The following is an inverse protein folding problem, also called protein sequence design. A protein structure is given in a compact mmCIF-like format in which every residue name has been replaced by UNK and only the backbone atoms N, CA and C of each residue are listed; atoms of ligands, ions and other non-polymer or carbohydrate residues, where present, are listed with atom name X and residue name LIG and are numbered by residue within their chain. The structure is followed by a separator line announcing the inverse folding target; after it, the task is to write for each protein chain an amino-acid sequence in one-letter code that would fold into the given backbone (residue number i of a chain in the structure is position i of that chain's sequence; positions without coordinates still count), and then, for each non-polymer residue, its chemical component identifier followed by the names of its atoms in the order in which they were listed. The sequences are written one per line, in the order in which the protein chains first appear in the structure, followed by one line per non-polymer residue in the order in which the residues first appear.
data_IF_356702654591
#
_entry.id   IF_356702654591
#
_cell.length_a   1.000
_cell.length_b   1.000
_cell.length_c   1.000
_cell.angle_alpha   90.00
_cell.angle_beta   90.00
_cell.angle_gamma   90.00
#
_symmetry.space_group_name_H-M   'P 1'
#
loop_
_entity.id
_entity.type
_entity.pdbx_description
1 polymer ?
#
# COMPACT_ATOMS: atom_id res chain seq x y z
N UNK A 1 9.00 -31.03 -1.42
CA UNK A 1 9.29 -30.27 -0.89
C UNK A 1 9.98 -30.27 0.59
N UNK A 2 10.95 -29.39 1.00
CA UNK A 2 12.21 -29.68 2.20
C UNK A 2 11.31 -29.98 3.50
N UNK A 3 11.60 -31.02 4.17
CA UNK A 3 11.36 -31.63 5.83
C UNK A 3 11.61 -30.36 6.62
N UNK A 4 12.89 -30.29 6.50
CA UNK A 4 13.65 -28.83 8.07
C UNK A 4 13.32 -28.02 7.75
N UNK A 5 13.25 -26.82 6.53
CA UNK A 5 12.40 -25.65 6.79
C UNK A 5 11.72 -25.60 6.35
N UNK A 6 10.45 -26.12 5.92
CA UNK A 6 9.15 -26.17 5.85
C UNK A 6 8.61 -25.71 7.30
N UNK A 7 7.39 -25.00 7.33
CA UNK A 7 6.50 -25.03 8.09
C UNK A 7 5.61 -26.18 8.47
N UNK A 8 6.00 -27.26 9.18
CA UNK A 8 5.03 -27.93 10.10
C UNK A 8 3.89 -28.61 10.60
N UNK A 9 4.52 -27.18 11.98
CA UNK A 9 3.66 -27.56 13.03
C UNK A 9 3.76 -26.01 13.66
N UNK A 10 3.28 -25.13 13.01
CA UNK A 10 3.01 -23.48 12.99
C UNK A 10 4.74 -23.20 12.54
N UNK A 11 5.43 -23.60 13.02
CA UNK A 11 7.09 -23.87 12.32
C UNK A 11 7.89 -24.50 11.96
N UNK A 12 9.18 -23.99 11.85
CA UNK A 12 9.77 -25.06 11.02
C UNK A 12 10.74 -26.01 11.94
N UNK A 13 10.75 -27.39 11.65
CA UNK A 13 11.63 -28.44 12.14
C UNK A 13 12.62 -28.00 13.10
N UNK A 14 13.88 -27.17 11.86
CA UNK A 14 15.18 -26.69 12.19
C UNK A 14 14.48 -25.78 13.94
N UNK A 15 13.76 -24.98 13.54
CA UNK A 15 13.16 -23.91 14.73
C UNK A 15 12.79 -24.31 16.24
N UNK A 16 12.23 -25.49 15.68
CA UNK A 16 11.19 -26.62 16.79
C UNK A 16 12.50 -27.20 17.67
N UNK A 17 13.45 -27.73 16.77
CA UNK A 17 14.53 -28.35 17.20
C UNK A 17 15.89 -27.73 17.54
N UNK A 18 15.26 -26.14 17.97
CA UNK A 18 16.37 -25.24 18.20
C UNK A 18 18.15 -25.51 17.17
N UNK A 19 18.17 -25.96 16.19
CA UNK A 19 19.21 -26.62 15.27
C UNK A 19 20.39 -25.44 15.15
N UNK A 20 21.50 -25.01 15.61
CA UNK A 20 22.00 -24.08 15.07
C UNK A 20 22.47 -24.14 13.62
N UNK A 21 22.00 -22.36 13.40
CA UNK A 21 21.72 -22.21 11.96
C UNK A 21 23.49 -22.85 11.31
N UNK A 22 24.33 -23.12 11.45
CA UNK A 22 25.05 -23.29 10.74
C UNK A 22 24.96 -25.17 10.34
N UNK A 23 24.46 -25.95 11.31
CA UNK A 23 24.05 -27.06 10.85
C UNK A 23 22.96 -26.90 10.16
N UNK A 24 22.07 -25.90 10.39
CA UNK A 24 20.64 -25.87 10.11
C UNK A 24 21.02 -25.67 7.57
N UNK A 25 21.64 -24.97 8.18
CA UNK A 25 22.61 -24.65 5.86
C UNK A 25 22.16 -25.97 5.40
N UNK A 26 22.92 -26.95 6.32
CA UNK A 26 23.05 -28.18 5.78
C UNK A 26 22.11 -29.30 5.56
N UNK A 27 21.05 -29.00 6.13
CA UNK A 27 19.91 -29.75 6.33
C UNK A 27 18.66 -29.59 5.10
N UNK A 28 19.06 -30.50 4.49
CA UNK A 28 17.84 -30.15 3.05
C UNK A 28 17.77 -31.62 2.50
N UNK A 29 16.38 -32.33 2.83
CA UNK A 29 15.68 -33.10 2.29
C UNK A 29 14.86 -33.41 1.85
N UNK A 30 14.24 -33.61 0.68
CA UNK A 30 12.76 -34.27 0.59
C UNK A 30 11.96 -35.03 1.44
N UNK A 31 10.55 -34.41 1.79
CA UNK A 31 10.11 -35.20 2.84
C UNK A 31 9.35 -36.44 2.12
N UNK A 32 9.39 -36.36 0.62
CA UNK A 32 9.25 -38.16 0.39
C UNK A 32 10.30 -39.02 1.30
N UNK A 33 11.18 -38.76 1.78
CA UNK A 33 11.97 -40.06 2.44
C UNK A 33 11.40 -40.28 3.94
N UNK A 34 10.77 -38.82 4.39
CA UNK A 34 10.13 -39.79 5.63
C UNK A 34 8.66 -39.94 5.73
N UNK A 35 8.45 -40.21 3.75
CA UNK A 35 7.24 -40.82 3.77
C UNK A 35 6.71 -41.93 3.07
N UNK A 36 7.72 -43.10 3.31
CA UNK A 36 7.92 -44.23 2.39
C UNK A 36 6.47 -44.85 2.32
N UNK A 37 5.73 -45.26 1.19
CA UNK A 37 4.23 -45.90 1.18
C UNK A 37 3.34 -45.26 2.10
N UNK A 38 3.31 -44.05 1.94
CA UNK A 38 2.14 -42.87 2.49
C UNK A 38 2.07 -43.05 3.58
N UNK A 39 3.27 -43.58 4.06
CA UNK A 39 2.93 -43.13 5.95
C UNK A 39 4.30 -42.56 6.51
N UNK A 40 4.33 -42.12 7.35
CA UNK A 40 5.16 -40.83 8.11
C UNK A 40 6.06 -42.28 9.10
N UNK A 41 7.80 -42.27 8.26
CA UNK A 41 8.23 -42.95 8.92
C UNK A 41 9.53 -42.08 9.49
N UNK A 42 9.81 -41.93 10.63
CA UNK A 42 10.78 -41.28 11.21
C UNK A 42 11.56 -42.15 11.70
N UNK A 43 13.05 -42.26 11.93
CA UNK A 43 14.10 -42.66 12.76
C UNK A 43 14.03 -43.29 14.33
N UNK A 44 14.07 -43.73 14.91
CA UNK A 44 13.66 -44.35 16.33
C UNK A 44 14.85 -43.66 16.87
N UNK A 45 16.15 -43.31 16.72
CA UNK A 45 17.05 -42.49 17.29
C UNK A 45 16.08 -40.98 17.01
N UNK A 46 15.36 -40.16 16.04
CA UNK A 46 14.68 -39.06 16.19
C UNK A 46 13.68 -39.10 17.55
N UNK A 47 12.84 -40.37 17.31
CA UNK A 47 11.66 -40.34 17.91
C UNK A 47 12.07 -40.66 19.42
N UNK A 48 12.81 -41.72 20.10
CA UNK A 48 13.75 -40.64 21.18
C UNK A 48 14.48 -39.83 21.60
N UNK A 49 15.27 -38.73 20.74
CA UNK A 49 15.16 -37.24 20.97
C UNK A 49 14.55 -36.66 21.01
N UNK A 50 13.48 -36.34 20.19
CA UNK A 50 12.17 -35.80 20.25
C UNK A 50 10.97 -36.18 20.12
N UNK A 51 10.47 -36.83 21.61
CA UNK A 51 9.39 -37.53 21.48
C UNK A 51 7.61 -36.79 21.12
N UNK A 52 7.53 -35.28 21.30
CA UNK A 52 6.73 -34.39 21.48
C UNK A 52 6.26 -33.99 19.68
N UNK A 53 7.77 -33.57 19.35
CA UNK A 53 7.88 -32.93 17.88
C UNK A 53 7.61 -34.30 16.80
N UNK A 54 8.07 -35.11 16.98
CA UNK A 54 7.77 -37.01 16.22
C UNK A 54 6.19 -37.35 16.47
N UNK A 55 5.97 -37.40 17.89
CA UNK A 55 4.79 -37.76 17.52
C UNK A 55 3.90 -36.97 17.24
N UNK A 56 3.66 -34.99 17.08
CA UNK A 56 2.93 -34.19 16.49
C UNK A 56 3.29 -34.39 14.68
N UNK A 57 4.27 -35.00 14.06
CA UNK A 57 4.77 -35.38 13.05
C UNK A 57 3.18 -36.26 12.23
N UNK A 58 4.11 -37.51 13.00
CA UNK A 58 3.06 -38.95 12.96
C UNK A 58 1.57 -38.50 13.07
N UNK A 59 0.90 -37.63 13.42
CA UNK A 59 -0.36 -37.49 13.47
C UNK A 59 -0.80 -36.28 12.45
N UNK A 60 0.09 -36.17 11.39
CA UNK A 60 0.14 -34.78 10.42
C UNK A 60 -0.55 -35.87 9.06
N UNK A 61 -1.71 -35.16 8.79
CA UNK A 61 -2.83 -35.80 7.63
C UNK A 61 -1.70 -35.41 6.55
N UNK A 62 -1.66 -36.81 5.79
CA UNK A 62 -1.02 -37.03 4.70
C UNK A 62 -2.07 -36.93 3.64
N UNK A 63 -2.45 -35.97 2.51
CA UNK A 63 -2.89 -35.91 1.97
C UNK A 63 -2.71 -36.78 0.16
N UNK A 64 -3.47 -37.83 0.20
CA UNK A 64 -3.13 -38.78 -1.37
C UNK A 64 -3.45 -38.50 -2.06
N UNK A 65 -4.62 -37.34 -2.14
CA UNK A 65 -4.22 -36.81 -3.71
C UNK A 65 -3.02 -35.77 -4.31
N UNK A 66 -2.77 -36.86 -5.11
CA UNK A 66 -1.92 -35.96 -6.51
C UNK A 66 -1.93 -34.61 -6.76
N UNK A 67 -2.93 -33.96 -6.14
CA UNK A 67 -2.97 -32.76 -6.49
C UNK A 67 -1.82 -31.81 -6.56
N UNK A 68 -0.96 -30.68 -7.12
CA UNK A 68 0.33 -30.08 -6.76
C UNK A 68 -0.06 -29.85 -5.60
N UNK A 69 1.68 -30.02 -5.08
CA UNK A 69 1.86 -29.13 -3.67
C UNK A 69 2.08 -27.59 -3.78
N UNK A 70 0.80 -27.70 -3.10
CA UNK A 70 0.20 -25.81 -2.94
C UNK A 70 0.31 -25.50 -2.30
N UNK A 71 1.12 -23.97 -2.05
CA UNK A 71 0.80 -23.20 -0.95
C UNK A 71 -0.24 -22.85 -0.31
N UNK A 72 -0.52 -23.00 0.63
CA UNK A 72 -1.66 -22.72 1.71
C UNK A 72 -1.36 -21.88 2.73
N UNK A 73 -2.31 -20.51 3.17
CA UNK A 73 -2.39 -19.52 3.78
C UNK A 73 -2.83 -19.96 5.11
N UNK A 74 -1.92 -19.59 6.04
CA UNK A 74 -2.02 -20.47 7.44
C UNK A 74 -3.60 -19.94 7.97
N UNK A 75 -3.68 -18.78 7.80
CA UNK A 75 -5.11 -17.91 8.49
C UNK A 75 -6.33 -18.12 7.60
N UNK A 76 -6.21 -19.18 6.71
CA UNK A 76 -7.28 -19.20 5.87
C UNK A 76 -7.84 -20.59 6.04
N UNK A 77 -9.28 -20.36 6.34
CA UNK A 77 -10.24 -21.18 5.93
C UNK A 77 -9.97 -22.58 4.92
N UNK A 78 -9.78 -21.92 3.87
CA UNK A 78 -9.90 -22.66 2.37
C UNK A 78 -8.19 -22.40 1.90
N UNK A 79 -7.79 -22.06 2.42
CA UNK A 79 -6.15 -22.21 2.47
C UNK A 79 -5.75 -21.32 1.51
N UNK A 80 -6.51 -20.43 0.06
CA UNK A 80 -6.61 -19.69 -0.56
C UNK A 80 -6.57 -18.05 0.26
N UNK A 81 -5.09 -17.68 -0.40
CA UNK A 81 -4.40 -16.02 -0.18
C UNK A 81 -5.26 -15.38 -0.92
N UNK A 82 -6.22 -14.56 0.25
CA UNK A 82 -6.88 -13.16 -0.62
C UNK A 82 -5.78 -11.81 -0.74
N UNK A 83 -6.13 -11.05 -1.24
CA UNK A 83 -5.04 -9.81 -1.37
C UNK A 83 -5.53 -9.53 0.16
N UNK A 84 -6.49 -9.13 0.47
CA UNK A 84 -7.27 -8.25 2.19
C UNK A 84 -6.31 -9.20 3.03
N UNK A 85 -6.74 -10.38 3.37
CA UNK A 85 -6.05 -11.57 3.73
C UNK A 85 -4.23 -10.92 4.59
N UNK A 86 -3.68 -11.40 3.04
CA UNK A 86 -2.69 -10.80 3.03
C UNK A 86 -1.86 -9.07 3.34
N UNK A 87 -2.98 -8.05 3.26
CA UNK A 87 -2.56 -6.93 3.92
C UNK A 87 -2.50 -6.65 5.34
N UNK A 88 -3.63 -7.67 5.94
CA UNK A 88 -4.11 -7.70 7.26
C UNK A 88 -3.29 -8.62 8.19
N UNK A 89 -2.17 -9.65 7.36
CA UNK A 89 -1.46 -10.54 7.98
C UNK A 89 -0.08 -9.71 8.14
N UNK A 90 0.11 -8.98 6.36
CA UNK A 90 1.61 -8.06 6.60
C UNK A 90 1.61 -6.61 7.40
N UNK A 91 0.39 -6.14 7.64
CA UNK A 91 0.56 -4.46 7.88
C UNK A 91 -0.11 -4.36 9.15
N UNK A 92 0.39 -3.10 9.78
CA UNK A 92 0.07 -2.69 11.11
C UNK A 92 -1.80 -2.29 10.78
N UNK A 93 -2.34 -2.64 11.96
CA UNK A 93 -3.69 -1.92 11.51
C UNK A 93 -4.07 -0.50 11.35
N UNK A 94 -4.22 -0.33 10.29
CA UNK A 94 -4.03 1.48 10.08
C UNK A 94 -5.57 2.01 10.23
N UNK A 95 -5.50 3.35 10.47
CA UNK A 95 -6.54 3.46 11.19
C UNK A 95 -7.96 3.67 10.37
N UNK A 96 -8.64 3.48 10.38
CA UNK A 96 -10.40 3.53 9.30
C UNK A 96 -10.33 5.38 9.11
N UNK A 97 -9.99 6.01 8.17
CA UNK A 97 -10.17 7.36 7.99
C UNK A 97 -11.36 7.38 6.63
N UNK A 98 -12.62 8.31 7.92
CA UNK A 98 -13.64 8.76 7.05
C UNK A 98 -13.76 9.04 5.92
N UNK A 99 -12.56 9.59 5.61
CA UNK A 99 -12.90 10.51 4.27
C UNK A 99 -12.19 9.79 3.18
N UNK A 100 -11.56 8.16 3.16
CA UNK A 100 -10.94 7.66 2.50
C UNK A 100 -12.16 6.88 1.56
N UNK A 101 -13.10 6.59 2.03
CA UNK A 101 -14.52 6.26 1.19
C UNK A 101 -15.13 7.13 0.10
N UNK A 102 -14.37 8.36 0.19
CA UNK A 102 -14.87 9.33 -0.82
C UNK A 102 -13.83 9.49 -1.86
N UNK A 103 -12.62 9.08 -1.82
CA UNK A 103 -11.87 9.18 -2.91
C UNK A 103 -12.43 7.88 -3.83
N UNK A 104 -12.87 7.05 -3.67
CA UNK A 104 -12.80 5.52 -4.24
C UNK A 104 -14.20 5.66 -4.58
N UNK A 105 -14.93 6.62 -4.64
CA UNK A 105 -16.37 5.94 -5.45
C UNK A 105 -16.41 5.99 -6.84
N UNK A 106 -17.25 4.88 -7.05
CA UNK A 106 -17.16 5.15 -8.99
C UNK A 106 -16.91 5.75 -9.80
N UNK A 107 -17.84 7.42 -9.29
CA UNK A 107 -17.76 8.80 -10.04
C UNK A 107 -15.82 9.62 -10.26
N UNK A 108 -15.48 9.32 -9.20
CA UNK A 108 -13.77 9.81 -8.83
C UNK A 108 -12.79 8.96 -9.76
N UNK A 109 -12.29 9.50 -10.82
CA UNK A 109 -11.59 9.36 -11.54
C UNK A 109 -9.90 8.42 -10.92
N UNK A 110 -9.89 7.39 -11.40
CA UNK A 110 -8.76 6.95 -10.44
C UNK A 110 -7.49 8.15 -10.47
N UNK A 111 -7.24 8.92 -11.57
CA UNK A 111 -6.15 9.29 -11.86
C UNK A 111 -6.27 10.48 -9.96
N UNK A 112 -7.51 11.26 -10.50
CA UNK A 112 -7.80 12.30 -8.89
C UNK A 112 -7.92 11.55 -7.89
N UNK A 113 -8.81 10.53 -7.59
CA UNK A 113 -7.95 9.46 -6.17
C UNK A 113 -6.71 9.27 -5.89
N UNK A 114 -5.78 9.11 -6.87
CA UNK A 114 -4.35 9.47 -6.63
C UNK A 114 -3.81 10.75 -6.59
N UNK A 115 -3.89 11.70 -7.13
CA UNK A 115 -3.27 12.99 -6.59
C UNK A 115 -3.77 13.46 -5.24
N UNK A 116 -5.36 13.01 -4.63
CA UNK A 116 -5.67 13.51 -3.81
C UNK A 116 -5.10 12.52 -2.62
N UNK A 117 -4.50 11.35 -2.88
CA UNK A 117 -4.43 10.23 -1.80
C UNK A 117 -2.79 11.40 -1.48
N UNK A 118 -1.66 11.20 -2.54
CA UNK A 118 -0.62 11.71 -3.19
C UNK A 118 -0.57 13.48 -1.98
N UNK A 119 -1.48 14.36 -2.44
CA UNK A 119 -1.55 15.43 -1.46
C UNK A 119 -1.53 15.57 0.28
N UNK A 120 -2.73 14.58 0.32
CA UNK A 120 -3.39 14.01 2.05
C UNK A 120 -1.88 13.50 2.75
N UNK A 121 -1.25 12.90 2.38
CA UNK A 121 0.55 12.17 2.54
C UNK A 121 1.60 13.60 2.38
N UNK A 122 1.11 14.42 1.88
CA UNK A 122 2.25 15.46 1.78
C UNK A 122 3.36 15.12 0.50
N UNK A 123 2.99 14.17 -0.33
CA UNK A 123 3.97 13.36 -1.03
C UNK A 123 3.59 14.16 -2.67
N UNK A 124 3.27 15.38 -3.07
CA UNK A 124 3.35 15.79 -4.73
C UNK A 124 4.26 15.98 -5.49
N UNK A 125 4.78 15.92 -5.91
CA UNK A 125 6.21 16.05 -6.41
C UNK A 125 6.20 17.03 -7.14
N UNK A 126 6.36 18.37 -5.71
CA UNK A 126 6.68 19.04 -5.67
C UNK A 126 8.11 20.09 -5.99
N UNK A 127 8.76 20.84 -6.41
CA UNK A 127 10.08 21.34 -6.62
C UNK A 127 10.96 20.71 -4.66
N UNK A 128 10.02 21.06 -4.30
CA UNK A 128 10.76 20.98 -2.64
C UNK A 128 10.72 19.48 -2.47
N UNK A 129 10.00 18.67 -2.74
CA UNK A 129 10.04 17.19 -2.75
C UNK A 129 11.21 16.75 -3.65
N UNK A 130 11.22 17.02 -4.88
CA UNK A 130 12.06 16.70 -6.03
C UNK A 130 13.75 16.94 -5.65
N UNK A 131 14.09 18.27 -5.22
CA UNK A 131 15.10 18.50 -4.52
C UNK A 131 15.61 17.50 -3.06
N UNK A 132 14.97 17.21 -2.64
CA UNK A 132 14.93 16.28 -1.66
C UNK A 132 15.49 14.52 -2.09
N UNK A 133 14.82 14.69 -3.45
CA UNK A 133 15.68 13.40 -4.22
C UNK A 133 16.62 13.85 -4.91
N UNK A 134 17.25 14.55 -4.87
CA UNK A 134 18.68 15.01 -5.69
C UNK A 134 18.49 15.41 -6.94
N UNK A 135 17.14 15.94 -7.45
CA UNK A 135 17.19 16.58 -8.72
C UNK A 135 17.03 17.90 -8.62
N UNK A 136 18.09 18.44 -9.44
CA UNK A 136 17.98 20.11 -9.57
C UNK A 136 17.12 20.89 -10.73
N UNK A 137 15.87 21.22 -9.92
CA UNK A 137 15.01 22.04 -10.71
C UNK A 137 14.99 23.63 -10.24
N UNK A 138 15.28 24.10 -11.33
CA UNK A 138 14.86 25.35 -11.08
C UNK A 138 13.83 25.95 -10.03
N UNK A 139 14.19 26.63 -9.08
CA UNK A 139 12.97 27.28 -7.88
C UNK A 139 12.07 28.33 -8.54
N UNK A 140 11.28 27.39 -8.93
CA UNK A 140 9.73 28.19 -9.81
C UNK A 140 8.51 27.45 -9.99
N UNK A 141 7.86 28.55 -9.56
CA UNK A 141 6.11 27.96 -9.27
C UNK A 141 5.61 27.72 -11.06
N UNK A 142 5.44 26.19 -10.88
CA UNK A 142 4.77 25.80 -12.40
C UNK A 142 3.18 26.47 -12.86
N UNK A 143 2.74 26.95 -12.15
CA UNK A 143 1.46 27.59 -12.49
C UNK A 143 1.41 29.12 -12.79
N UNK A 144 1.87 29.89 -11.56
CA UNK A 144 2.57 31.02 -11.80
C UNK A 144 3.48 31.71 -12.43
N UNK A 145 4.65 30.70 -13.07
CA UNK A 145 5.71 31.25 -13.39
C UNK A 145 6.75 31.98 -12.73
N UNK A 146 6.55 32.21 -11.31
CA UNK A 146 6.84 33.13 -10.43
C UNK A 146 7.76 32.24 -9.78
N UNK A 147 9.34 32.87 -9.86
CA UNK A 147 10.77 32.37 -9.22
C UNK A 147 11.12 33.16 -7.74
N UNK A 148 10.03 34.13 -7.33
CA UNK A 148 9.80 34.49 -5.62
C UNK A 148 9.48 34.05 -5.00
N UNK A 149 8.78 32.37 -5.27
CA UNK A 149 8.00 31.61 -4.56
C UNK A 149 8.72 30.48 -4.89
N UNK A 150 9.10 29.49 -4.74
CA UNK A 150 9.54 28.16 -4.69
C UNK A 150 8.21 27.27 -4.85
N UNK A 151 8.13 25.92 -5.17
CA UNK A 151 7.05 25.12 -5.57
C UNK A 151 6.80 24.18 -4.13
N UNK A 152 5.82 24.75 -3.37
CA UNK A 152 4.71 23.95 -2.52
C UNK A 152 4.08 23.75 -2.50
N UNK A 153 3.53 22.89 -1.42
CA UNK A 153 2.09 21.95 -2.11
C UNK A 153 1.03 23.70 -1.45
N UNK A 154 1.38 24.49 -0.20
CA UNK A 154 1.10 25.77 0.31
C UNK A 154 0.67 26.47 -0.87
N UNK A 155 1.96 27.02 -1.37
CA UNK A 155 1.93 28.11 -2.40
C UNK A 155 1.52 27.29 -4.02
N UNK A 156 1.40 26.21 -4.63
CA UNK A 156 0.79 25.85 -5.35
C UNK A 156 -1.01 25.51 -5.73
N UNK A 157 -1.16 25.62 -4.25
CA UNK A 157 -2.91 25.18 -4.15
C UNK A 157 -3.49 26.64 -3.19
N UNK A 158 -2.63 27.49 -2.76
CA UNK A 158 -3.29 28.75 -1.68
C UNK A 158 -2.85 30.18 -2.37
N UNK A 159 -1.39 30.04 -2.27
CA UNK A 159 -1.21 30.89 -2.44
C UNK A 159 -0.68 31.59 -3.83
N UNK A 160 -0.46 30.81 -4.64
CA UNK A 160 -0.67 30.50 -6.19
C UNK A 160 -1.36 31.76 -7.04
N UNK A 161 -1.20 32.65 -7.39
CA UNK A 161 -2.36 33.70 -7.72
C UNK A 161 -3.32 32.90 -9.02
N UNK A 162 -2.63 31.96 -9.95
CA UNK A 162 -3.57 31.03 -10.76
C UNK A 162 -4.85 30.47 -9.67
N UNK A 163 -4.09 30.04 -8.64
CA UNK A 163 -4.56 29.08 -7.44
C UNK A 163 -6.05 29.75 -6.94
N UNK A 164 -5.41 30.90 -6.78
CA UNK A 164 -6.46 32.08 -6.25
C UNK A 164 -7.34 32.25 -6.91
N UNK A 165 -7.06 32.86 -8.09
CA UNK A 165 -8.73 33.15 -9.26
C UNK A 165 -8.89 32.10 -8.98
N UNK A 166 -8.81 30.80 -9.49
CA UNK A 166 -9.72 29.73 -9.44
C UNK A 166 -10.87 29.18 -7.99
N UNK A 167 -9.85 29.79 -6.82
CA UNK A 167 -10.75 29.61 -5.44
C UNK A 167 -11.68 30.75 -5.58
N UNK A 168 -11.49 32.17 -6.06
CA UNK A 168 -11.90 33.02 -6.14
C UNK A 168 -13.86 32.66 -7.47
N UNK A 169 -12.80 32.57 -7.99
CA UNK A 169 -14.03 31.95 -9.20
C UNK A 169 -15.22 30.79 -9.01
N UNK A 170 -14.53 29.49 -8.15
CA UNK A 170 -15.49 28.66 -6.98
C UNK A 170 -16.43 29.50 -6.25
N UNK A 171 -15.88 29.92 -5.72
CA UNK A 171 -16.53 30.87 -4.25
C UNK A 171 -17.84 31.19 -5.19
N UNK A 172 -17.34 32.33 -6.22
CA UNK A 172 -18.29 33.41 -6.97
C UNK A 172 -19.71 31.88 -7.42
N UNK A 173 -19.35 30.96 -7.89
CA UNK A 173 -20.37 29.85 -8.88
C UNK A 173 -21.01 29.39 -7.54
N UNK A 174 -20.28 29.05 -6.20
CA UNK A 174 -20.76 28.64 -5.09
C UNK A 174 -21.89 29.28 -4.02
N UNK A 175 -22.10 30.35 -4.31
CA UNK A 175 -22.30 32.03 -3.81
C UNK A 175 -21.82 31.45 -2.14
N UNK A 176 -20.22 31.35 -1.96
CA UNK A 176 -19.56 31.43 -0.69
C UNK A 176 -19.30 32.80 -0.57
N UNK A 177 -19.46 33.65 0.51
CA UNK A 177 -18.97 34.42 1.48
C UNK A 177 -17.96 34.64 1.95
N UNK A 178 -16.67 34.86 1.14
CA UNK A 178 -15.21 34.87 1.01
C UNK A 178 -14.52 33.41 1.51
N UNK A 179 -13.24 32.91 0.73
CA UNK A 179 -12.37 32.32 1.57
C UNK A 179 -11.37 33.16 2.07
N UNK A 180 -11.44 32.60 3.53
CA UNK A 180 -10.23 33.24 4.52
C UNK A 180 -9.27 31.83 4.34
N UNK A 181 -7.96 32.22 3.78
CA UNK A 181 -6.91 31.24 3.83
C UNK A 181 -5.66 30.53 5.09
N UNK A 182 -6.99 30.55 5.75
CA UNK A 182 -6.92 29.36 7.40
C UNK A 182 -6.38 28.32 6.98
N UNK A 183 -5.58 27.60 6.81
CA UNK A 183 -4.87 26.09 7.69
C UNK A 183 -5.54 24.95 6.55
N UNK A 184 -4.26 24.17 6.22
CA UNK A 184 -4.02 22.77 5.81
C UNK A 184 -4.53 22.06 6.02
N UNK A 185 -5.60 21.82 7.05
CA UNK A 185 -6.68 20.89 7.87
C UNK A 185 -8.13 20.61 8.39
N UNK A 186 -8.47 22.01 8.45
CA UNK A 186 -10.00 22.69 8.44
C UNK A 186 -10.63 22.38 7.42
N UNK A 187 -9.64 23.52 6.73
CA UNK A 187 -9.86 23.61 5.33
C UNK A 187 -10.36 22.56 4.64
N UNK A 188 -9.64 21.77 4.70
CA UNK A 188 -9.68 20.32 3.67
C UNK A 188 -11.14 19.14 4.37
N UNK A 189 -11.14 19.28 6.30
CA UNK A 189 -12.21 18.80 6.41
C UNK A 189 -13.73 20.13 6.24
N UNK A 190 -13.82 21.07 5.72
CA UNK A 190 -14.83 21.58 5.67
C UNK A 190 -15.25 21.46 3.47
N UNK A 191 -13.85 21.51 2.84
CA UNK A 191 -14.40 21.24 1.39
C UNK A 191 -14.55 19.91 1.18
N UNK A 192 -14.44 18.95 2.12
CA UNK A 192 -14.74 17.50 1.95
C UNK A 192 -16.55 16.90 2.99
N UNK A 193 -16.61 18.46 3.55
CA UNK A 193 -17.82 18.37 4.61
C UNK A 193 -19.31 19.28 3.90
N UNK A 194 -18.39 19.79 2.81
CA UNK A 194 -19.48 21.26 2.65
C UNK A 194 -20.64 20.45 1.23
N UNK A 195 -21.64 20.70 1.31
CA UNK A 195 -22.98 20.05 0.97
C UNK A 195 -23.02 20.05 -0.62
N UNK A 196 -22.07 20.59 -1.52
CA UNK A 196 -22.13 20.63 -2.90
C UNK A 196 -22.15 19.17 -3.34
N UNK A 197 -21.48 18.42 -2.40
CA UNK A 197 -20.77 17.04 -2.95
C UNK A 197 -19.66 16.61 -3.36
N UNK A 198 -18.98 15.44 -3.24
CA UNK A 198 -17.76 15.52 -3.67
C UNK A 198 -17.82 15.24 -5.06
N UNK A 199 -18.68 15.59 -5.70
CA UNK A 199 -18.93 15.80 -7.73
C UNK A 199 -18.24 17.46 -7.82
N UNK A 200 -18.43 18.02 -6.77
CA UNK A 200 -18.33 19.71 -7.44
C UNK A 200 -16.81 19.94 -7.07
N UNK A 201 -16.25 19.43 -6.08
CA UNK A 201 -14.91 19.72 -5.60
C UNK A 201 -14.39 18.49 -6.38
N UNK A 202 -14.23 17.54 -7.56
CA UNK A 202 -13.85 16.75 -8.14
C UNK A 202 -13.79 17.30 -9.53
N UNK A 203 -14.96 18.30 -10.18
CA UNK A 203 -14.99 19.25 -11.70
C UNK A 203 -14.48 20.14 -11.37
N UNK A 204 -13.97 21.26 -10.18
CA UNK A 204 -13.38 21.97 -9.87
C UNK A 204 -12.05 21.46 -9.81
N UNK A 205 -11.44 20.96 -9.25
CA UNK A 205 -10.23 20.03 -9.27
C UNK A 205 -10.10 19.35 -11.13
N UNK A 206 -10.90 19.19 -11.14
CA UNK A 206 -10.74 18.18 -12.84
C UNK A 206 -10.33 19.68 -13.89
N UNK A 207 -11.17 20.92 -13.78
CA UNK A 207 -11.15 22.18 -14.25
C UNK A 207 -9.04 22.70 -13.89
N UNK A 208 -9.33 22.66 -12.76
CA UNK A 208 -7.41 23.18 -12.09
C UNK A 208 -6.41 21.67 -12.86
N UNK A 209 -6.67 20.71 -12.58
CA UNK A 209 -5.90 19.64 -13.28
C UNK A 209 -5.94 19.41 -14.72
N UNK A 210 -7.18 19.60 -15.77
CA UNK A 210 -7.03 20.07 -17.15
C UNK A 210 -6.67 20.98 -17.54
N UNK A 211 -6.86 21.96 -17.02
CA UNK A 211 -5.83 23.53 -17.34
C UNK A 211 -3.97 23.42 -16.62
N UNK A 212 -3.88 23.07 -15.54
CA UNK A 212 -2.44 23.66 -14.94
C UNK A 212 -1.79 21.79 -14.91
N UNK A 213 -2.58 20.66 -15.02
CA UNK A 213 -1.61 19.03 -14.61
C UNK A 213 -1.50 19.18 -16.33
N UNK A 214 -2.14 19.40 -17.41
CA UNK A 214 -1.59 18.83 -18.46
C UNK A 214 -0.21 20.12 -19.03
N UNK A 215 -0.58 21.03 -18.46
CA UNK A 215 0.80 21.90 -18.80
C UNK A 215 2.08 21.86 -17.95
N UNK A 216 1.94 21.37 -16.41
CA UNK A 216 3.19 20.91 -16.28
C UNK A 216 3.55 19.52 -15.67
N UNK A 217 2.66 18.48 -16.36
CA UNK A 217 2.85 17.01 -16.68
C UNK A 217 2.34 16.37 -18.05
N UNK A 218 2.61 17.21 -18.86
CA UNK A 218 2.48 16.68 -20.51
C UNK A 218 3.23 15.41 -21.12
N UNK A 219 4.37 14.56 -19.87
CA UNK A 219 4.85 13.48 -20.46
C UNK A 219 4.91 12.48 -19.05
N UNK A 220 3.93 12.71 -18.39
CA UNK A 220 3.61 11.36 -16.99
C UNK A 220 2.97 10.70 -18.07
N UNK A 221 3.25 9.45 -18.70
CA UNK A 221 2.62 8.37 -19.65
C UNK A 221 2.70 7.51 -18.15
N UNK A 222 1.36 6.99 -18.35
CA UNK A 222 1.37 5.42 -16.94
C UNK A 222 1.98 4.79 -17.18
N UNK A 223 2.80 4.58 -17.72
CA UNK A 223 4.13 3.49 -17.78
C UNK A 223 5.44 3.68 -16.81
N UNK A 224 5.72 4.83 -16.54
CA UNK A 224 6.68 5.39 -15.81
C UNK A 224 6.93 5.38 -14.27
N UNK A 225 5.59 4.48 -13.35
CA UNK A 225 5.09 4.66 -12.14
C UNK A 225 4.83 3.20 -11.80
N UNK A 226 5.55 1.59 -12.39
CA UNK A 226 6.01 0.70 -11.61
C UNK A 226 7.05 0.71 -10.70
#
# INVERSE_FOLDING_TARGET
MDFWHKNWLGDSIVNLLQIPTIAAQTLHCPVQWFIPNSNWSIAEAHTSAFPDVSASILQLPLSIDETDNCMVWPSSSTGHMTIAAAYSYCGPALPAVSWAKHLWKSYVPPRIATVALRLLWDRLPTELELQKRCFHIASCCSLCHSFSHGETITHLFLHCDSAKGLWTWLACVSCISSFDGYIHLEFWTYVVSQTFGPQFFLLSYWSFLKYGMLEIFPDLRAKDLI
#
